data_IF_039742645009
#
_entry.id   IF_039742645009
#
_cell.length_a   1.000
_cell.length_b   1.000
_cell.length_c   1.000
_cell.angle_alpha   90.00
_cell.angle_beta   90.00
_cell.angle_gamma   90.00
#
_symmetry.space_group_name_H-M   'P 1'
#
loop_
_entity.id
_entity.type
_entity.pdbx_description
1 polymer ?
#
# COMPACT_ATOMS: atom_id res chain seq x y z
N UNK A 1 -3.18 10.98 10.40
CA UNK A 1 -4.63 11.57 9.69
C UNK A 1 -5.21 12.53 10.96
N UNK A 2 -5.85 13.83 10.39
CA UNK A 2 -6.26 14.69 11.91
C UNK A 2 -7.42 13.90 12.17
N UNK A 3 -8.38 13.26 11.28
CA UNK A 3 -9.56 12.85 11.68
C UNK A 3 -9.55 11.60 12.49
N UNK A 4 -8.44 10.52 12.15
CA UNK A 4 -8.27 9.61 13.16
C UNK A 4 -7.55 10.37 14.16
N UNK A 5 -6.90 10.91 14.66
CA UNK A 5 -6.17 11.66 15.73
C UNK A 5 -7.66 12.92 16.68
N UNK A 6 -8.99 13.11 15.91
CA UNK A 6 -10.04 13.67 16.50
C UNK A 6 -10.75 12.30 16.90
N UNK A 7 -10.35 11.24 16.87
CA UNK A 7 -10.96 10.30 17.65
C UNK A 7 -12.33 9.41 16.44
N UNK A 8 -12.10 9.74 15.37
CA UNK A 8 -13.30 9.33 14.37
C UNK A 8 -12.66 8.17 14.30
N UNK A 9 -13.85 6.77 13.30
CA UNK A 9 -13.24 5.82 13.12
C UNK A 9 -13.17 5.92 11.31
N UNK A 10 -12.12 5.13 10.80
CA UNK A 10 -11.52 4.93 9.02
C UNK A 10 -13.10 5.01 8.40
N UNK A 11 -14.45 4.96 8.92
CA UNK A 11 -15.29 4.86 7.72
C UNK A 11 -16.45 6.50 8.08
N UNK A 12 -16.36 6.63 9.39
CA UNK A 12 -16.56 8.33 9.68
C UNK A 12 -15.74 9.44 8.92
N UNK A 13 -14.38 8.86 9.24
CA UNK A 13 -13.29 9.97 8.41
C UNK A 13 -13.36 10.06 6.67
N UNK A 14 -13.26 8.74 6.35
CA UNK A 14 -13.58 8.39 5.17
C UNK A 14 -15.11 9.18 4.41
N UNK A 15 -16.29 8.80 5.06
CA UNK A 15 -17.49 9.34 4.49
C UNK A 15 -17.48 11.09 4.97
N UNK A 16 -16.29 11.70 5.61
CA UNK A 16 -16.86 13.20 5.83
C UNK A 16 -15.90 13.59 4.86
N UNK A 17 -14.81 12.86 4.30
CA UNK A 17 -13.71 13.35 3.34
C UNK A 17 -14.35 13.11 1.82
N UNK A 18 -14.81 12.19 1.75
CA UNK A 18 -15.86 12.11 0.47
C UNK A 18 -16.84 13.36 0.10
N UNK A 19 -17.84 13.63 1.25
CA UNK A 19 -18.68 14.78 1.30
C UNK A 19 -18.41 15.82 1.08
N UNK A 20 -16.62 16.17 1.63
CA UNK A 20 -16.14 17.58 1.26
C UNK A 20 -15.55 17.15 -0.21
N UNK A 21 -15.49 16.38 -1.10
CA UNK A 21 -14.89 15.72 -2.25
C UNK A 21 -15.82 16.14 -3.95
N UNK A 22 -15.91 17.23 -4.43
CA UNK A 22 -17.18 16.39 -5.47
C UNK A 22 -16.45 16.05 -6.47
N UNK A 23 -15.06 15.88 -6.35
CA UNK A 23 -14.13 14.66 -7.30
C UNK A 23 -14.01 13.53 -6.86
N UNK A 24 -14.35 12.61 -6.23
CA UNK A 24 -15.10 11.66 -5.00
C UNK A 24 -14.58 10.37 -6.15
N UNK A 25 -15.59 10.56 -7.24
CA UNK A 25 -15.87 9.28 -8.26
C UNK A 25 -14.45 9.42 -8.92
N UNK A 26 -13.43 9.83 -8.89
CA UNK A 26 -12.27 9.36 -9.62
C UNK A 26 -11.08 9.32 -8.72
N UNK A 27 -11.66 9.13 -7.52
CA UNK A 27 -10.54 8.54 -5.90
C UNK A 27 -10.29 7.15 -5.99
N UNK A 28 -9.28 6.54 -5.61
CA UNK A 28 -9.19 5.43 -4.62
C UNK A 28 -8.87 5.70 -3.30
N UNK A 29 -9.64 5.32 -2.05
CA UNK A 29 -8.59 5.52 -0.73
C UNK A 29 -9.13 4.33 -0.05
N UNK A 30 -8.07 4.01 0.61
CA UNK A 30 -8.46 2.69 1.83
C UNK A 30 -7.48 3.58 3.43
N UNK A 31 -8.28 3.62 4.57
CA UNK A 31 -7.66 3.72 5.06
C UNK A 31 -7.81 2.88 6.47
N UNK A 32 -7.05 2.44 7.12
CA UNK A 32 -7.05 1.50 8.15
C UNK A 32 -6.28 2.39 9.88
N UNK A 33 -7.25 1.91 10.89
CA UNK A 33 -6.50 2.29 12.02
C UNK A 33 -5.35 1.60 12.79
N UNK A 34 -5.20 1.70 14.06
CA UNK A 34 -4.09 0.82 15.01
C UNK A 34 -5.45 0.13 15.71
N UNK A 35 -6.32 0.10 15.58
CA UNK A 35 -7.55 -1.12 16.53
C UNK A 35 -8.05 -1.82 15.05
N UNK A 36 -7.74 -1.83 13.64
CA UNK A 36 -7.92 -3.19 12.42
C UNK A 36 -8.95 -2.77 11.64
N UNK A 37 -9.64 -1.76 12.39
CA UNK A 37 -11.06 -1.00 11.46
C UNK A 37 -10.56 -0.50 10.95
N UNK A 38 -11.08 -0.34 9.26
CA UNK A 38 -10.63 -0.05 7.90
C UNK A 38 -11.85 0.34 7.33
N UNK A 39 -11.66 0.84 6.24
CA UNK A 39 -12.67 1.89 5.25
C UNK A 39 -12.34 2.05 3.95
N UNK A 40 -12.71 1.56 2.45
CA UNK A 40 -12.03 1.38 1.52
C UNK A 40 -13.24 2.42 0.42
N UNK A 41 -12.94 3.31 -0.31
CA UNK A 41 -13.38 3.53 -1.46
C UNK A 41 -12.72 3.46 -2.49
N UNK A 42 -13.87 3.04 -3.93
CA UNK A 42 -13.35 2.87 -4.97
C UNK A 42 -14.55 3.71 -5.62
N UNK A 43 -14.23 4.54 -6.23
CA UNK A 43 -14.99 5.78 -6.92
C UNK A 43 -15.79 4.98 -8.78
N UNK A 44 -16.52 5.54 -8.64
CA UNK A 44 -17.57 5.10 -10.11
C UNK A 44 -16.71 5.16 -11.59
N UNK A 45 -15.62 6.81 -11.25
CA UNK A 45 -15.09 6.90 -12.51
C UNK A 45 -13.38 6.07 -12.66
N UNK A 46 -12.98 5.87 -11.05
CA UNK A 46 -11.67 5.08 -11.40
C UNK A 46 -11.47 4.32 -12.35
N UNK A 47 -10.22 4.34 -13.19
CA UNK A 47 -9.93 3.75 -14.77
C UNK A 47 -10.08 1.72 -14.50
N UNK A 48 -10.63 1.89 -15.52
CA UNK A 48 -11.46 0.12 -15.05
C UNK A 48 -9.71 -0.69 -14.63
N UNK A 49 -9.81 -2.03 -14.36
CA UNK A 49 -8.95 -3.27 -13.47
C UNK A 49 -8.32 -2.70 -11.96
N UNK A 50 -9.22 -2.11 -11.88
CA UNK A 50 -9.84 -1.21 -10.42
C UNK A 50 -9.80 -2.65 -9.45
N UNK A 51 -9.54 -2.62 -7.98
CA UNK A 51 -10.40 -3.20 -6.57
C UNK A 51 -9.88 -2.96 -6.17
N UNK A 52 -10.05 -4.07 -4.69
CA UNK A 52 -9.34 -3.93 -3.35
C UNK A 52 -9.69 -5.22 -2.67
N UNK A 53 -8.84 -5.37 -1.94
CA UNK A 53 -8.46 -7.14 -1.52
C UNK A 53 -8.59 -6.01 0.45
N UNK A 54 -9.26 -6.50 1.22
CA UNK A 54 -9.76 -6.09 3.05
C UNK A 54 -9.69 -7.06 3.86
N UNK A 55 -8.02 -7.39 4.40
CA UNK A 55 -7.80 -8.72 5.15
C UNK A 55 -7.71 -8.41 5.97
N UNK A 56 -7.21 -9.07 7.42
CA UNK A 56 -7.66 -8.98 9.02
C UNK A 56 -6.45 -8.11 9.26
N UNK A 57 -5.22 -7.79 8.73
CA UNK A 57 -3.84 -6.86 9.35
C UNK A 57 -3.82 -5.96 8.16
N UNK A 58 -4.56 -6.22 6.78
CA UNK A 58 -3.90 -5.43 5.84
C UNK A 58 -4.69 -4.96 4.79
N UNK A 59 -4.69 -3.73 4.26
CA UNK A 59 -5.46 -3.69 3.07
C UNK A 59 -4.65 -3.45 1.69
N UNK A 60 -5.07 -4.17 0.49
CA UNK A 60 -4.49 -4.05 -0.93
C UNK A 60 -5.46 -3.20 -1.89
N UNK A 61 -4.83 -1.84 -1.95
CA UNK A 61 -5.71 -1.64 -3.53
C UNK A 61 -5.37 -0.90 -4.57
N UNK A 62 -5.75 -1.11 -5.53
CA UNK A 62 -5.03 -0.78 -7.18
C UNK A 62 -6.07 0.08 -8.35
N UNK A 63 -5.41 0.00 -8.70
CA UNK A 63 -6.42 0.81 -10.31
C UNK A 63 -5.54 0.44 -11.81
N UNK A 64 -6.25 0.63 -12.73
CA UNK A 64 -4.90 0.44 -13.91
C UNK A 64 -4.34 -0.64 -13.92
N UNK A 65 -4.59 -1.94 -13.41
CA UNK A 65 -3.83 -2.83 -13.04
C UNK A 65 -3.79 -3.63 -14.39
N UNK A 66 -2.74 -4.42 -14.59
CA UNK A 66 -2.95 -5.62 -15.95
C UNK A 66 -4.13 -6.61 -16.32
N UNK A 67 -4.52 -7.04 -14.97
CA UNK A 67 -5.46 -8.06 -14.25
C UNK A 67 -5.77 -7.90 -12.90
N UNK A 68 -6.74 -8.90 -12.58
CA UNK A 68 -7.13 -9.04 -10.63
C UNK A 68 -6.12 -9.59 -10.38
N UNK A 69 -5.35 -10.82 -10.82
CA UNK A 69 -4.52 -11.64 -10.03
C UNK A 69 -2.98 -10.63 -9.47
N UNK A 70 -3.09 -9.28 -9.80
CA UNK A 70 -1.99 -8.53 -9.25
C UNK A 70 -2.79 -8.23 -7.66
N UNK A 71 -3.71 -8.09 -7.53
CA UNK A 71 -4.43 -7.84 -6.15
C UNK A 71 -4.30 -9.35 -5.07
N UNK A 72 -4.76 -10.48 -6.01
CA UNK A 72 -4.55 -11.45 -5.56
C UNK A 72 -3.14 -12.05 -4.85
N UNK A 73 -2.14 -11.91 -5.93
CA UNK A 73 -0.89 -12.09 -5.58
C UNK A 73 -0.24 -11.23 -4.24
N UNK A 74 -0.50 -9.94 -4.45
CA UNK A 74 0.09 -8.78 -3.37
C UNK A 74 -0.64 -9.56 -2.04
N UNK A 75 -1.95 -9.90 -1.52
CA UNK A 75 -2.57 -10.31 -0.84
C UNK A 75 -2.27 -11.53 -0.25
N UNK A 76 -2.36 -12.71 -1.07
CA UNK A 76 -1.70 -13.81 -0.76
C UNK A 76 0.01 -14.04 -0.22
N UNK A 77 0.51 -13.26 -0.71
CA UNK A 77 1.96 -12.89 -0.53
C UNK A 77 2.36 -12.11 0.66
N UNK A 78 1.25 -11.61 1.11
CA UNK A 78 1.29 -10.52 2.11
C UNK A 78 0.80 -11.50 3.90
N UNK A 79 -0.07 -12.57 3.44
CA UNK A 79 -0.62 -13.56 4.20
C UNK A 79 1.03 -14.58 4.41
N UNK A 80 1.23 -14.78 3.54
CA UNK A 80 2.71 -15.79 3.86
C UNK A 80 3.69 -15.40 5.35
N UNK A 81 3.64 -16.30 5.88
CA UNK A 81 4.26 -16.44 7.11
C UNK A 81 6.40 -15.34 7.08
N UNK A 82 6.12 -14.65 7.50
CA UNK A 82 7.58 -13.65 7.66
C UNK A 82 7.40 -12.86 8.31
N UNK A 83 8.96 -13.41 9.26
CA UNK A 83 8.96 -12.45 10.51
C UNK A 83 9.37 -10.97 10.35
N UNK A 84 10.22 -10.41 9.41
CA UNK A 84 10.46 -9.23 9.03
C UNK A 84 9.33 -8.71 8.49
N UNK A 85 8.62 -7.50 8.84
CA UNK A 85 7.52 -6.88 8.49
C UNK A 85 7.77 -6.21 7.89
N UNK A 86 9.06 -5.44 7.15
CA UNK A 86 9.85 -4.29 6.03
C UNK A 86 9.60 -5.73 5.04
N UNK A 87 10.28 -6.88 4.93
CA UNK A 87 10.11 -8.16 4.10
C UNK A 87 8.77 -8.68 3.64
N UNK A 88 7.95 -8.11 4.36
CA UNK A 88 6.73 -9.26 3.86
C UNK A 88 5.83 -7.61 2.86
N UNK A 89 6.12 -6.78 3.11
CA UNK A 89 5.34 -5.42 2.58
C UNK A 89 6.39 -5.70 1.59
N UNK A 90 7.70 -5.52 1.30
CA UNK A 90 8.60 -5.88 -0.08
C UNK A 90 7.91 -6.65 -1.18
N UNK A 91 7.86 -8.15 -0.32
CA UNK A 91 7.34 -9.63 -0.83
C UNK A 91 5.95 -8.99 -1.36
N UNK A 92 5.32 -8.66 -0.88
CA UNK A 92 3.82 -8.02 -1.08
C UNK A 92 3.74 -7.66 -2.66
N UNK A 93 4.92 -6.25 -2.22
CA UNK A 93 4.76 -5.31 -3.37
C UNK A 93 5.45 -6.02 -4.97
N UNK A 94 6.43 -7.12 -4.72
CA UNK A 94 7.01 -7.79 -5.67
C UNK A 94 5.85 -8.75 -6.60
N UNK A 95 5.57 -9.53 -5.49
CA UNK A 95 3.98 -10.45 -6.11
C UNK A 95 3.46 -9.69 -6.72
N UNK A 96 2.53 -8.38 -6.85
CA UNK A 96 2.05 -7.51 -7.44
C UNK A 96 2.41 -7.17 -8.86
N UNK A 97 3.85 -6.56 -8.80
CA UNK A 97 4.99 -6.53 -9.87
C UNK A 97 4.97 -7.68 -10.37
N UNK A 98 5.53 -8.47 -10.20
CA UNK A 98 5.55 -9.55 -11.18
C UNK A 98 3.92 -10.99 -11.69
N UNK A 99 2.79 -9.97 -11.22
CA UNK A 99 1.90 -10.18 -11.66
C UNK A 99 1.29 -9.74 -12.75
N UNK A 100 2.10 -8.56 -13.77
CA UNK A 100 1.85 -7.68 -14.02
C UNK A 100 1.91 -6.37 -14.14
N UNK A 101 1.42 -5.71 -12.75
CA UNK A 101 1.79 -4.31 -11.89
C UNK A 101 0.91 -3.72 -12.82
N UNK A 102 1.29 -2.45 -12.66
CA UNK A 102 0.36 -1.13 -13.39
C UNK A 102 0.72 -1.84 -14.60
N UNK A 103 -0.94 -1.58 -15.87
CA UNK A 103 -1.38 -1.72 -17.25
C UNK A 103 0.03 -0.94 -18.38
N UNK A 104 0.54 0.20 -17.54
CA UNK A 104 1.41 1.53 -18.26
C UNK A 104 2.44 1.40 -17.86
N UNK A 105 3.27 0.00 -17.14
CA UNK A 105 4.28 0.07 -16.67
C UNK A 105 4.89 0.31 -14.84
N UNK A 106 5.27 0.09 -14.56
CA UNK A 106 5.77 0.86 -13.11
C UNK A 106 6.79 1.49 -13.65
N UNK A 107 6.92 3.15 -13.13
CA UNK A 107 7.73 4.40 -13.19
C UNK A 107 8.64 4.22 -11.42
N UNK A 108 8.09 3.95 -10.62
CA UNK A 108 8.07 4.64 -9.24
C UNK A 108 7.56 3.06 -8.19
N UNK A 109 8.52 2.99 -7.14
CA UNK A 109 7.81 2.73 -5.76
C UNK A 109 8.32 3.64 -4.87
N UNK A 110 7.48 2.83 -3.45
CA UNK A 110 7.92 3.64 -2.03
C UNK A 110 7.26 2.52 -1.26
N UNK A 111 7.89 2.90 0.18
CA UNK A 111 7.78 2.21 1.13
C UNK A 111 7.76 2.90 2.53
N UNK A 112 7.03 3.35 3.59
CA UNK A 112 6.97 3.75 4.83
C UNK A 112 6.56 3.05 5.22
N UNK A 113 7.50 2.57 6.68
CA UNK A 113 7.57 2.09 7.83
C UNK A 113 7.26 3.05 9.33
N UNK A 114 6.49 2.99 10.02
CA UNK A 114 6.27 3.74 11.17
C UNK A 114 5.86 2.97 12.60
N UNK A 115 6.55 2.68 13.24
CA UNK A 115 6.33 2.19 15.05
C UNK A 115 5.97 3.56 15.51
N UNK A 116 5.29 3.46 16.76
CA UNK A 116 3.83 4.44 17.43
C UNK A 116 4.39 5.59 17.53
N UNK A 117 5.67 6.45 17.14
CA UNK A 117 5.79 8.03 16.93
C UNK A 117 6.91 7.82 15.89
N UNK A 118 7.78 6.46 15.66
CA UNK A 118 9.26 6.61 14.54
C UNK A 118 8.89 6.28 13.17
N UNK A 119 9.42 6.89 12.52
CA UNK A 119 9.46 6.82 10.72
C UNK A 119 10.88 5.59 11.00
N UNK A 120 10.61 4.21 10.85
CA UNK A 120 11.68 3.44 10.97
C UNK A 120 12.34 3.32 9.56
N UNK A 121 11.54 3.70 8.44
CA UNK A 121 11.75 3.20 6.82
C UNK A 121 11.11 4.48 6.71
N UNK A 122 11.76 5.38 5.50
CA UNK A 122 10.72 6.14 4.16
C UNK A 122 11.55 6.00 3.25
N UNK A 123 12.09 4.95 2.32
CA UNK A 123 12.42 4.95 1.00
C UNK A 123 12.02 5.24 -0.29
N UNK A 124 12.13 5.94 -1.38
CA UNK A 124 11.45 5.73 -2.75
C UNK A 124 11.94 5.76 -3.99
N UNK A 125 11.97 4.80 -5.03
CA UNK A 125 12.32 5.13 -6.21
C UNK A 125 11.91 5.41 -6.62
N UNK A 126 12.13 7.15 -7.65
CA UNK A 126 10.93 7.76 -8.74
C UNK A 126 11.76 7.48 -10.24
N UNK A 127 11.50 7.46 -11.24
CA UNK A 127 11.58 7.69 -12.54
C UNK A 127 12.43 6.55 -13.00
N UNK A 128 12.30 5.13 -12.36
CA UNK A 128 13.04 4.08 -12.81
C UNK A 128 12.38 2.84 -14.06
N UNK A 129 13.02 1.91 -15.11
CA UNK A 129 12.70 1.17 -15.50
C UNK A 129 12.31 0.07 -14.66
N UNK A 130 12.73 -0.34 -13.37
CA UNK A 130 12.27 -1.33 -12.56
C UNK A 130 12.07 -1.02 -11.18
N UNK A 131 11.97 0.01 -10.89
CA UNK A 131 11.44 0.88 -9.85
C UNK A 131 10.92 -0.18 -8.69
N UNK A 132 10.41 -0.90 -8.51
CA UNK A 132 9.97 -2.10 -7.04
C UNK A 132 11.13 -2.97 -6.89
N UNK A 133 11.92 -3.45 -7.66
CA UNK A 133 13.06 -4.74 -7.44
C UNK A 133 14.30 -3.28 -7.33
N UNK A 134 14.32 -2.21 -7.40
CA UNK A 134 15.51 -1.44 -6.89
C UNK A 134 15.12 -0.96 -5.77
N UNK A 135 14.03 -0.58 -5.36
CA UNK A 135 13.37 -0.25 -3.97
C UNK A 135 13.50 -1.41 -3.13
N UNK A 136 13.64 -2.92 -3.49
CA UNK A 136 13.96 -4.01 -2.48
C UNK A 136 15.13 -3.57 -2.24
N UNK A 137 16.32 -3.50 -3.40
CA UNK A 137 18.04 -3.51 -3.03
C UNK A 137 18.36 -2.19 -2.23
N UNK A 138 17.82 -1.38 -2.40
CA UNK A 138 18.14 -0.16 -1.24
C UNK A 138 17.47 -0.16 -0.44
N UNK A 139 16.38 -1.15 -0.12
CA UNK A 139 15.79 -1.62 1.62
C UNK A 139 16.78 -2.29 1.74
N UNK A 140 17.29 -3.76 1.00
CA UNK A 140 18.36 -4.25 1.86
C UNK A 140 19.76 -4.02 2.35
N UNK A 141 20.26 -3.11 1.32
CA UNK A 141 21.76 -2.46 1.58
C UNK A 141 21.55 -1.55 2.90
N UNK A 142 20.06 -1.03 3.07
CA UNK A 142 20.29 -0.33 3.90
C UNK A 142 19.73 -0.79 4.85
N UNK A 143 19.09 -2.26 5.36
CA UNK A 143 19.14 -3.23 6.69
C UNK A 143 20.17 -3.81 7.52
N UNK A 144 21.31 -3.76 6.22
CA UNK A 144 22.58 -4.37 5.96
C UNK A 144 23.65 -3.93 6.91
N UNK A 145 23.51 -2.25 6.87
CA UNK A 145 24.23 -1.12 6.73
C UNK A 145 23.96 -0.23 8.29
N UNK A 146 22.51 -0.93 8.65
CA UNK A 146 22.02 -0.44 9.85
C UNK A 146 22.35 -1.37 11.01
N UNK A 147 22.57 -2.25 11.17
CA UNK A 147 23.15 -3.13 12.38
C UNK A 147 22.03 -3.12 13.38
N UNK A 148 21.04 -2.64 12.62
CA UNK A 148 19.75 -3.05 13.78
C UNK A 148 18.43 -3.97 13.42
N UNK A 149 19.20 -5.03 13.67
CA UNK A 149 18.13 -6.32 13.61
C UNK A 149 19.12 -7.41 14.56
N UNK A 150 18.90 -6.82 15.98
CA UNK A 150 19.53 -7.85 16.89
C UNK A 150 17.77 -7.64 17.45
#
# INVERSE_FOLDING_TARGET
LKLLAAGLTPEQALQKLLAEDPQKEIRQVAIMDFTGRKAVFTGAEVPKERGEIVGEDYIVIGNLLKNVKVLESMASRFEENCENFVLRLLNALKAGSDSGGDKRGEKSAAIIVVDKAKVLLNLRVDERPNPVQELINTVLENLQSSKLVT
#
